data_IF_155131912523
#
_entry.id   IF_155131912523
#
_cell.length_a   1.000
_cell.length_b   1.000
_cell.length_c   1.000
_cell.angle_alpha   90.00
_cell.angle_beta   90.00
_cell.angle_gamma   90.00
#
_symmetry.space_group_name_H-M   'P 1'
#
loop_
_entity.id
_entity.type
_entity.pdbx_description
1 polymer ?
#
# COMPACT_ATOMS: atom_id res chain seq x y z
N UNK A 1 -0.63 25.93 22.99
CA UNK A 1 -0.51 24.70 21.49
C UNK A 1 -0.33 25.57 20.18
N UNK A 2 1.07 25.15 19.51
CA UNK A 2 0.84 25.99 18.38
C UNK A 2 0.27 26.15 17.15
N UNK A 3 -0.18 26.93 16.47
CA UNK A 3 -0.52 26.58 15.14
C UNK A 3 0.23 24.78 14.47
N UNK A 4 1.97 24.55 13.81
CA UNK A 4 1.90 23.91 13.70
C UNK A 4 1.64 22.49 15.06
N UNK A 5 1.85 22.51 16.22
CA UNK A 5 1.20 21.86 17.11
C UNK A 5 -0.12 21.02 16.34
N UNK A 6 -0.82 22.02 15.96
CA UNK A 6 -2.11 21.80 15.70
C UNK A 6 -2.02 21.05 13.83
N UNK A 7 -1.85 21.83 13.26
CA UNK A 7 -1.12 20.87 11.79
C UNK A 7 -0.70 19.26 12.21
N UNK A 8 0.18 19.34 13.34
CA UNK A 8 1.19 18.11 12.91
C UNK A 8 -0.05 16.83 13.74
N UNK A 9 -0.80 17.52 14.52
CA UNK A 9 -2.11 16.62 15.39
C UNK A 9 -3.18 16.03 14.21
N UNK A 10 -3.59 17.38 13.47
CA UNK A 10 -4.12 16.80 12.19
C UNK A 10 -4.01 16.18 11.30
N UNK A 11 -2.15 15.86 10.76
CA UNK A 11 -1.15 15.15 10.29
C UNK A 11 -1.58 13.57 10.84
N UNK A 12 -1.36 13.51 12.19
CA UNK A 12 -1.85 12.29 12.78
C UNK A 12 -2.92 11.67 13.05
N UNK A 13 -3.99 12.35 11.91
CA UNK A 13 -5.09 11.90 11.71
C UNK A 13 -5.14 11.13 10.23
N UNK A 14 -5.66 9.82 10.08
CA UNK A 14 -5.42 8.84 9.37
C UNK A 14 -4.80 8.98 8.27
N UNK A 15 -3.78 8.11 8.37
CA UNK A 15 -2.79 7.26 7.56
C UNK A 15 -3.63 5.83 7.03
N UNK A 16 -3.26 5.58 5.82
CA UNK A 16 -3.65 4.18 5.26
C UNK A 16 -2.30 3.77 4.75
N UNK A 17 -2.28 2.35 5.02
CA UNK A 17 -1.29 1.25 4.34
C UNK A 17 -2.28 0.78 3.39
N UNK A 18 -1.95 0.63 2.29
CA UNK A 18 -2.53 -0.09 0.87
C UNK A 18 -1.82 -0.91 0.46
N UNK A 19 -2.23 -2.32 0.63
CA UNK A 19 -1.74 -3.72 0.37
C UNK A 19 -2.45 -3.90 -1.15
N UNK A 20 -2.10 -3.85 -2.00
CA UNK A 20 -2.64 -4.35 -3.55
C UNK A 20 -1.86 -4.41 -4.45
N UNK A 21 -2.43 -4.63 -6.13
CA UNK A 21 -1.44 -5.24 -7.29
C UNK A 21 -1.57 -3.20 -7.44
N UNK A 22 -0.35 -3.37 -8.48
CA UNK A 22 -0.13 -1.58 -9.52
C UNK A 22 -0.16 -2.36 -10.74
N UNK A 23 -0.85 -1.31 -12.00
CA UNK A 23 -0.59 -1.64 -13.18
C UNK A 23 0.12 -0.60 -13.92
N UNK A 24 1.10 -0.62 -14.59
CA UNK A 24 1.22 0.64 -15.84
C UNK A 24 0.48 1.54 -16.37
N UNK A 25 -0.32 0.38 -17.40
CA UNK A 25 -1.39 1.18 -18.04
C UNK A 25 -2.57 0.54 -17.55
N UNK A 26 -3.69 1.26 -17.56
CA UNK A 26 -5.22 1.12 -17.08
C UNK A 26 -5.07 1.63 -15.43
N UNK A 27 -6.48 1.40 -14.96
CA UNK A 27 -6.79 1.57 -13.48
C UNK A 27 -6.47 0.19 -13.04
N UNK A 28 -6.10 -0.83 -12.13
CA UNK A 28 -6.37 -0.96 -10.99
C UNK A 28 -5.75 -1.25 -9.80
N UNK A 29 -5.94 -1.91 -8.88
CA UNK A 29 -5.52 -1.83 -7.65
C UNK A 29 -4.98 -0.30 -6.88
N UNK A 30 -3.61 -0.55 -6.61
CA UNK A 30 -3.12 0.66 -6.01
C UNK A 30 -3.53 2.09 -6.68
N UNK A 31 -3.18 1.78 -8.13
CA UNK A 31 -3.87 2.83 -8.96
C UNK A 31 -5.23 3.59 -9.54
N UNK A 32 -6.21 2.94 -8.64
CA UNK A 32 -7.22 3.22 -8.58
C UNK A 32 -7.75 3.22 -6.81
N UNK A 33 -7.01 2.94 -6.32
CA UNK A 33 -7.20 3.64 -4.53
C UNK A 33 -6.19 4.88 -3.75
N UNK A 34 -5.23 5.28 -4.50
CA UNK A 34 -4.18 5.95 -3.74
C UNK A 34 -4.66 7.20 -4.38
N UNK A 35 -5.18 7.66 -5.65
CA UNK A 35 -5.45 8.65 -6.05
C UNK A 35 -6.91 9.25 -5.42
N UNK A 36 -8.17 8.75 -5.25
CA UNK A 36 -8.94 8.89 -4.55
C UNK A 36 -8.88 8.77 -2.81
N UNK A 37 -7.99 8.32 -2.61
CA UNK A 37 -7.56 8.73 -0.53
C UNK A 37 -6.86 9.65 -0.82
N UNK A 38 -6.06 10.02 -1.50
CA UNK A 38 -5.12 11.49 -1.43
C UNK A 38 -6.11 12.76 -1.62
N UNK A 39 -6.96 12.43 -2.71
CA UNK A 39 -7.79 13.52 -2.60
C UNK A 39 -8.80 13.89 -1.51
N UNK A 40 -9.44 12.80 -0.63
CA UNK A 40 -10.13 12.62 0.55
C UNK A 40 -9.12 13.23 1.80
N UNK A 41 -8.08 13.01 1.64
CA UNK A 41 -7.48 13.79 2.58
C UNK A 41 -6.65 12.75 3.30
N UNK A 42 -6.41 11.77 3.12
CA UNK A 42 -5.72 10.51 3.83
C UNK A 42 -4.19 10.38 3.26
N UNK A 43 -3.53 10.46 4.36
CA UNK A 43 -2.09 9.97 3.96
C UNK A 43 -2.07 8.53 3.79
N UNK A 44 -1.41 8.06 2.47
CA UNK A 44 -1.51 7.04 1.96
C UNK A 44 -0.10 5.87 1.80
N UNK A 45 0.88 5.37 2.60
CA UNK A 45 1.62 4.52 2.01
C UNK A 45 0.97 3.15 1.62
N UNK A 46 1.66 2.92 0.41
CA UNK A 46 1.57 1.55 -0.19
C UNK A 46 2.68 0.47 -0.85
N UNK A 47 2.23 -0.46 -0.82
CA UNK A 47 2.77 -1.95 -1.29
C UNK A 47 2.32 -2.71 -2.04
N UNK A 48 2.80 -2.41 -2.98
CA UNK A 48 2.51 -3.55 -4.45
C UNK A 48 2.99 -4.80 -4.76
N UNK A 49 1.75 -5.72 -4.72
CA UNK A 49 1.85 -7.25 -3.90
C UNK A 49 2.11 -7.70 -5.58
N UNK A 50 2.08 -6.93 -6.30
CA UNK A 50 2.78 -6.88 -8.21
C UNK A 50 2.48 -5.79 -8.78
N UNK A 51 3.90 -5.93 -9.92
CA UNK A 51 3.82 -4.33 -10.27
C UNK A 51 3.67 -4.73 -11.78
N UNK A 52 2.91 -4.85 -12.39
CA UNK A 52 2.31 -5.47 -13.81
C UNK A 52 2.22 -4.67 -15.19
N UNK A 53 2.39 -4.67 -16.39
CA UNK A 53 2.11 -3.85 -17.30
C UNK A 53 1.10 -3.41 -17.63
N UNK A 54 0.09 -4.15 -17.45
CA UNK A 54 -1.22 -4.18 -17.77
C UNK A 54 -2.22 -5.39 -16.23
N UNK A 55 -3.21 -4.86 -16.52
CA UNK A 55 -4.29 -6.08 -15.91
C UNK A 55 -4.54 -7.22 -16.48
N UNK A 56 -5.15 -8.09 -15.83
CA UNK A 56 -5.19 -9.20 -16.24
C UNK A 56 -5.98 -9.65 -17.31
N UNK A 57 -7.10 -8.61 -17.98
CA UNK A 57 -7.97 -8.83 -18.65
C UNK A 57 -7.66 -8.60 -20.17
N UNK A 58 -6.11 -8.55 -20.63
CA UNK A 58 -5.43 -8.37 -21.63
C UNK A 58 -4.52 -9.41 -22.24
N UNK A 59 -4.01 -10.18 -23.36
CA UNK A 59 -3.28 -11.28 -23.98
C UNK A 59 -2.30 -11.37 -23.11
N UNK A 60 -1.15 -10.40 -23.14
CA UNK A 60 -0.08 -10.08 -22.67
C UNK A 60 -0.34 -9.54 -21.12
N UNK A 61 0.58 -9.93 -20.16
CA UNK A 61 0.79 -9.54 -18.73
C UNK A 61 2.68 -9.76 -18.92
N UNK A 62 3.47 -8.37 -18.62
CA UNK A 62 4.81 -8.96 -17.88
C UNK A 62 4.62 -8.17 -16.90
N UNK A 63 5.61 -8.46 -15.55
CA UNK A 63 5.95 -7.90 -14.73
C UNK A 63 6.50 -8.86 -13.31
N UNK A 64 6.57 -8.50 -11.84
CA UNK A 64 6.88 -8.65 -11.06
C UNK A 64 5.90 -8.77 -9.87
N UNK A 65 6.17 -10.06 -9.51
CA UNK A 65 5.08 -10.67 -7.95
C UNK A 65 6.25 -10.05 -6.59
N UNK A 66 5.33 -9.54 -5.63
CA UNK A 66 6.15 -9.36 -4.38
C UNK A 66 6.09 -10.80 -4.15
N UNK A 67 7.07 -11.74 -3.01
CA UNK A 67 6.99 -12.46 -2.21
C UNK A 67 6.83 -12.31 -0.76
N UNK A 68 6.51 -13.05 0.14
CA UNK A 68 5.73 -12.97 1.28
C UNK A 68 7.32 -12.26 2.34
N UNK A 69 8.40 -12.93 1.86
CA UNK A 69 9.82 -12.97 2.10
C UNK A 69 10.36 -11.00 1.82
N UNK A 70 10.34 -10.47 0.66
CA UNK A 70 9.93 -9.22 0.27
C UNK A 70 9.07 -8.09 1.44
N UNK A 71 7.89 -8.52 1.20
CA UNK A 71 6.52 -8.27 1.93
C UNK A 71 7.59 -7.80 3.57
N UNK A 72 7.72 -8.72 3.87
CA UNK A 72 8.09 -8.75 5.37
C UNK A 72 9.70 -7.61 5.61
N UNK A 73 10.26 -7.85 4.62
CA UNK A 73 11.56 -6.98 4.53
C UNK A 73 11.34 -5.86 4.09
N UNK A 74 10.48 -4.75 3.75
CA UNK A 74 9.89 -3.34 3.73
C UNK A 74 9.15 -3.22 4.73
N UNK A 75 7.93 -4.28 5.37
CA UNK A 75 7.46 -3.71 6.41
C UNK A 75 8.29 -3.22 7.73
N UNK A 76 9.64 -4.75 8.26
CA UNK A 76 10.42 -4.13 8.95
C UNK A 76 11.38 -2.98 8.78
N UNK A 77 11.45 -2.76 7.68
CA UNK A 77 12.19 -1.48 7.56
C UNK A 77 11.55 0.00 8.07
N UNK A 78 10.41 -0.48 7.58
CA UNK A 78 9.44 0.87 8.33
C UNK A 78 9.33 0.64 9.52
N UNK A 79 9.14 -0.92 10.69
CA UNK A 79 9.41 -0.70 11.77
C UNK A 79 10.07 -0.62 12.05
N UNK A 80 11.43 -1.03 11.65
CA UNK A 80 12.78 -0.18 12.41
C UNK A 80 13.16 1.37 11.80
N UNK A 81 12.39 2.12 11.53
CA UNK A 81 12.11 3.46 11.34
C UNK A 81 10.91 3.78 12.40
N UNK A 82 10.56 2.98 12.60
CA UNK A 82 9.15 3.34 13.51
C UNK A 82 8.37 4.15 12.77
N UNK A 83 8.20 3.53 11.79
CA UNK A 83 6.59 4.72 10.99
C UNK A 83 5.75 3.76 10.37
N UNK A 84 5.81 2.78 11.05
CA UNK A 84 4.71 1.71 10.94
C UNK A 84 3.31 2.21 11.57
N UNK A 85 3.23 3.22 11.75
CA UNK A 85 1.54 3.46 12.43
C UNK A 85 0.67 3.99 11.70
N UNK A 86 -0.02 2.98 11.63
CA UNK A 86 -0.98 3.44 10.80
C UNK A 86 -2.88 2.88 11.17
N UNK A 87 -3.71 4.02 10.52
CA UNK A 87 -4.84 3.90 11.28
C UNK A 87 -5.55 2.62 10.72
N UNK A 88 -5.78 2.41 9.45
CA UNK A 88 -6.42 1.94 8.61
C UNK A 88 -5.53 0.63 7.88
N UNK A 89 -5.80 -0.13 7.33
CA UNK A 89 -5.09 -1.42 6.59
C UNK A 89 -5.97 -1.35 5.66
N UNK A 90 -5.61 -1.23 3.72
CA UNK A 90 -6.70 -1.34 3.05
C UNK A 90 -5.64 -2.45 2.12
N UNK A 91 -6.67 -4.04 1.87
CA UNK A 91 -6.11 -5.15 1.11
C UNK A 91 -6.65 -5.03 -0.48
N UNK A 92 -6.38 -5.93 -0.87
CA UNK A 92 -6.61 -5.73 -2.24
C UNK A 92 -5.84 -7.64 -3.11
N UNK A 93 -5.55 -7.30 -4.26
CA UNK A 93 -5.06 -8.09 -5.46
C UNK A 93 -4.03 -8.43 -4.38
N UNK A 94 -4.06 -10.10 -4.18
CA UNK A 94 -2.52 -10.33 -3.59
C UNK A 94 -2.71 -11.82 -4.56
N UNK A 95 -1.06 -11.83 -4.97
CA UNK A 95 -0.37 -12.54 -6.15
C UNK A 95 -0.45 -14.20 -5.73
N UNK A 96 -0.49 -14.26 -3.94
CA UNK A 96 -0.43 -16.01 -3.94
C UNK A 96 -0.79 -15.90 -2.40
N UNK A 97 -1.15 -17.23 -1.93
CA UNK A 97 -1.89 -17.80 -0.56
C UNK A 97 -1.04 -16.98 0.89
N UNK A 98 0.34 -17.34 0.38
CA UNK A 98 1.67 -17.34 1.89
C UNK A 98 1.84 -15.78 1.75
N UNK A 99 1.74 -14.21 0.59
CA UNK A 99 1.53 -13.18 0.73
C UNK A 99 0.61 -12.48 1.48
N UNK A 100 -0.79 -13.50 1.24
CA UNK A 100 -2.02 -13.23 2.19
C UNK A 100 -1.88 -13.65 3.61
N UNK A 101 -1.39 -14.22 3.71
CA UNK A 101 -0.80 -14.62 5.16
C UNK A 101 0.44 -14.15 6.13
N UNK A 102 0.88 -13.46 5.10
CA UNK A 102 1.80 -12.65 5.72
C UNK A 102 1.55 -11.15 5.87
N UNK A 103 0.74 -10.68 5.17
CA UNK A 103 -0.02 -9.52 5.88
C UNK A 103 -1.09 -9.55 7.07
N UNK A 104 -1.74 -10.48 7.52
CA UNK A 104 -2.08 -10.75 8.30
C UNK A 104 -1.01 -10.54 9.86
N UNK A 105 0.15 -10.51 10.04
CA UNK A 105 0.84 -10.50 10.56
C UNK A 105 1.72 -8.85 10.52
N UNK A 106 1.42 -8.21 9.70
CA UNK A 106 1.66 -6.94 9.37
C UNK A 106 0.92 -5.94 10.41
#
# INVERSE_FOLDING_TARGET
MSVEELLQKEREGIRVLSIQSHVVSGYAGNKCSIFPLQLHGFEVDFINSVQFSNHTAYSHIRGQRLTEKELEELYEGLKLNSINRYSHVLTGYCGNPTFLAKIVEI
#
